data_IF_917985841749
#
_entry.id   IF_917985841749
#
_cell.length_a   1.000
_cell.length_b   1.000
_cell.length_c   1.000
_cell.angle_alpha   90.00
_cell.angle_beta   90.00
_cell.angle_gamma   90.00
#
_symmetry.space_group_name_H-M   'P 1'
#
loop_
_entity.id
_entity.type
_entity.pdbx_description
1 polymer ?
#
# COMPACT_ATOMS: atom_id res chain seq x y z
N UNK A 1 -2.54 -12.65 1.75
CA UNK A 1 -2.34 -11.43 0.50
C UNK A 1 -1.41 -11.79 -0.51
N UNK A 2 -1.11 -11.56 -1.62
CA UNK A 2 -0.33 -10.99 -2.70
C UNK A 2 0.36 -9.88 -2.43
N UNK A 3 2.01 -9.78 -2.23
CA UNK A 3 2.26 -8.43 -1.67
C UNK A 3 3.55 -8.27 -2.68
N UNK A 4 3.64 -7.25 -3.88
CA UNK A 4 4.81 -7.33 -4.09
C UNK A 4 5.47 -5.72 -4.27
N UNK A 5 7.15 -5.28 -4.19
CA UNK A 5 7.23 -3.98 -4.19
C UNK A 5 7.91 -3.65 -5.75
N UNK A 6 7.27 -2.92 -6.24
CA UNK A 6 8.61 -1.97 -7.33
C UNK A 6 9.31 -0.84 -6.43
N UNK A 7 10.49 -0.95 -6.54
CA UNK A 7 11.45 0.59 -6.64
C UNK A 7 11.72 1.46 -8.09
N UNK A 8 10.81 2.47 -7.95
CA UNK A 8 11.54 3.68 -8.86
C UNK A 8 12.09 4.61 -8.59
N UNK A 9 13.06 4.05 -9.79
CA UNK A 9 14.55 5.42 -10.36
C UNK A 9 14.35 6.95 -10.67
N UNK A 10 13.34 6.41 -11.73
CA UNK A 10 13.18 7.04 -12.69
C UNK A 10 11.71 8.30 -12.07
N UNK A 11 12.12 9.55 -12.13
CA UNK A 11 11.26 10.52 -11.65
C UNK A 11 10.10 10.61 -12.99
N UNK A 12 10.16 10.32 -14.11
CA UNK A 12 9.37 10.17 -15.39
C UNK A 12 8.54 8.90 -15.13
N UNK A 13 8.98 7.85 -14.60
CA UNK A 13 8.94 6.53 -14.32
C UNK A 13 7.32 6.61 -13.14
N UNK A 14 7.97 7.69 -12.48
CA UNK A 14 7.14 7.72 -11.09
C UNK A 14 5.77 8.61 -11.49
N UNK A 15 5.92 9.48 -12.49
CA UNK A 15 5.07 10.42 -12.83
C UNK A 15 4.15 9.64 -13.42
N UNK A 16 4.34 8.50 -14.84
CA UNK A 16 3.47 7.77 -15.36
C UNK A 16 2.89 7.59 -14.61
N UNK A 17 3.54 6.47 -13.45
CA UNK A 17 2.74 5.48 -12.89
C UNK A 17 1.49 5.97 -12.20
N UNK A 18 2.03 7.17 -11.49
CA UNK A 18 1.02 7.55 -10.90
C UNK A 18 0.10 8.29 -11.45
N UNK A 19 0.09 8.66 -12.98
CA UNK A 19 -0.71 9.15 -13.57
C UNK A 19 -1.58 7.93 -14.12
N UNK A 20 -1.39 6.89 -14.42
CA UNK A 20 -2.22 5.75 -14.18
C UNK A 20 -3.30 5.23 -13.75
N UNK A 21 -3.34 6.25 -12.62
CA UNK A 21 -4.19 6.02 -11.49
C UNK A 21 -5.39 7.23 -11.67
N UNK A 22 -6.74 6.92 -11.65
CA UNK A 22 -7.71 8.22 -11.75
C UNK A 22 -7.80 9.25 -10.88
N UNK A 23 -7.35 8.62 -9.46
CA UNK A 23 -7.57 8.97 -7.95
C UNK A 23 -6.75 8.85 -7.21
N UNK A 24 -5.68 9.15 -6.81
CA UNK A 24 -5.12 9.26 -5.57
C UNK A 24 -5.75 9.52 -4.20
N UNK A 25 -5.61 8.66 -3.24
CA UNK A 25 -5.73 8.77 -1.35
C UNK A 25 -4.60 9.68 -1.05
N UNK A 26 -4.53 10.35 -0.15
CA UNK A 26 -3.48 10.36 0.78
C UNK A 26 -3.18 10.41 2.10
N UNK A 27 -2.20 10.01 3.16
CA UNK A 27 -2.33 10.06 4.32
C UNK A 27 -2.84 11.29 4.76
N UNK A 28 -2.70 12.42 4.54
CA UNK A 28 -3.65 13.95 4.85
C UNK A 28 -4.38 14.33 4.52
N UNK A 29 -5.86 13.11 5.17
CA UNK A 29 -6.90 13.09 4.00
C UNK A 29 -8.25 13.92 4.58
N UNK A 30 -7.95 15.26 4.88
CA UNK A 30 -9.20 16.20 4.21
C UNK A 30 -9.65 16.34 2.56
N UNK A 31 -9.15 15.64 1.51
CA UNK A 31 -9.40 15.82 0.66
C UNK A 31 -9.47 14.76 -0.34
N UNK A 32 -10.73 14.59 -1.11
CA UNK A 32 -11.30 13.38 -1.63
C UNK A 32 -10.28 12.40 -3.02
N UNK A 33 -9.79 13.71 -3.68
CA UNK A 33 -8.71 13.12 -4.79
C UNK A 33 -7.36 13.96 -5.01
N UNK A 34 -6.15 13.59 -4.92
CA UNK A 34 -5.28 14.56 -4.84
C UNK A 34 -4.61 13.90 -6.27
N UNK A 35 -3.96 14.67 -6.55
CA UNK A 35 -3.54 14.98 -8.20
C UNK A 35 -2.12 14.15 -8.21
N UNK A 36 -1.25 13.22 -9.27
CA UNK A 36 -0.12 13.20 -9.08
C UNK A 36 1.39 14.04 -8.84
N UNK A 37 0.65 15.19 -9.28
CA UNK A 37 1.46 16.36 -9.09
C UNK A 37 1.73 16.89 -8.17
N UNK A 38 0.32 16.78 -7.06
CA UNK A 38 0.32 17.40 -5.77
C UNK A 38 1.10 16.23 -4.54
N UNK A 39 0.88 14.91 -5.15
CA UNK A 39 1.37 13.96 -4.37
C UNK A 39 3.15 14.00 -4.53
N UNK A 40 3.59 13.78 -5.72
CA UNK A 40 4.78 13.79 -6.41
C UNK A 40 5.62 14.70 -6.84
N UNK A 41 5.74 16.14 -6.03
CA UNK A 41 6.16 17.12 -6.21
C UNK A 41 8.09 17.33 -6.28
N UNK A 42 8.21 17.90 -6.91
CA UNK A 42 10.21 18.07 -7.04
C UNK A 42 10.24 18.81 -5.31
N UNK A 43 11.17 18.34 -4.93
CA UNK A 43 11.66 18.43 -3.73
C UNK A 43 10.95 17.52 -2.46
N UNK A 44 9.95 16.94 -2.77
CA UNK A 44 9.42 16.00 -1.79
C UNK A 44 9.72 14.56 -2.00
N UNK A 45 10.52 14.46 -3.00
CA UNK A 45 11.53 12.89 -3.18
C UNK A 45 13.40 13.39 -3.52
N UNK A 46 13.91 12.15 -3.23
CA UNK A 46 15.33 12.23 -3.14
C UNK A 46 15.79 12.87 -4.32
N UNK A 47 16.55 13.90 -4.41
CA UNK A 47 16.87 14.45 -5.53
C UNK A 47 17.73 13.72 -6.84
N UNK A 48 18.83 13.16 -5.88
CA UNK A 48 20.23 12.57 -6.45
C UNK A 48 19.49 11.50 -7.92
N UNK A 49 19.86 11.07 -9.11
CA UNK A 49 18.61 10.45 -10.21
C UNK A 49 19.39 8.80 -9.88
N UNK A 50 19.99 8.30 -9.32
CA UNK A 50 20.65 7.17 -8.64
C UNK A 50 19.42 6.54 -7.82
N UNK A 51 19.03 7.64 -6.53
CA UNK A 51 18.14 7.43 -5.42
C UNK A 51 17.00 7.04 -6.21
N UNK A 52 16.35 5.75 -5.67
CA UNK A 52 14.64 5.25 -5.54
C UNK A 52 13.94 7.00 -5.16
N UNK A 53 13.27 7.29 -5.88
CA UNK A 53 12.06 8.47 -6.04
C UNK A 53 11.21 7.77 -5.60
N UNK A 54 10.32 6.22 -5.14
CA UNK A 54 8.97 5.65 -5.36
C UNK A 54 9.42 4.30 -5.27
N UNK A 55 8.46 4.04 -3.80
CA UNK A 55 8.38 2.43 -3.60
C UNK A 55 6.74 2.36 -4.13
N UNK A 56 6.32 1.09 -4.75
CA UNK A 56 5.18 1.23 -5.06
C UNK A 56 4.52 -0.37 -4.86
N UNK A 57 4.21 -0.47 -3.90
CA UNK A 57 3.43 -1.92 -2.83
C UNK A 57 1.83 -2.17 -3.56
N UNK A 58 1.89 -3.33 -4.02
CA UNK A 58 1.09 -3.62 -4.66
C UNK A 58 0.30 -4.53 -3.67
N UNK A 59 -0.95 -4.37 -3.69
CA UNK A 59 -1.50 -5.17 -2.59
C UNK A 59 -2.62 -5.99 -3.14
N UNK A 60 -2.49 -6.95 -3.02
CA UNK A 60 -4.14 -8.05 -4.03
C UNK A 60 -3.89 -9.35 -3.07
N UNK A 61 -5.82 -8.65 -2.39
CA UNK A 61 -5.85 -10.00 -1.44
C UNK A 61 -6.10 -10.77 -2.66
N UNK A 62 -6.53 -12.41 -1.53
CA UNK A 62 -6.85 -13.19 -2.00
C UNK A 62 -8.41 -13.54 -2.99
N UNK A 63 -8.61 -14.22 -3.56
CA UNK A 63 -9.89 -14.14 -4.06
C UNK A 63 -11.00 -14.56 -3.10
N UNK A 64 -12.41 -13.63 -2.71
CA UNK A 64 -13.20 -13.89 -1.50
C UNK A 64 -12.38 -13.73 0.30
N UNK A 65 -11.27 -13.13 -0.01
CA UNK A 65 -11.27 -12.55 1.48
C UNK A 65 -11.70 -11.50 1.50
N UNK A 66 -12.57 -10.91 0.67
CA UNK A 66 -13.46 -9.47 1.23
C UNK A 66 -14.26 -9.09 1.81
N UNK A 67 -13.81 -8.57 2.88
CA UNK A 67 -14.83 -8.03 4.57
C UNK A 67 -13.94 -6.52 4.40
N UNK A 68 -12.75 -6.54 3.77
CA UNK A 68 -12.41 -4.54 3.95
C UNK A 68 -12.43 -3.93 2.21
N UNK A 69 -12.54 -2.60 2.42
CA UNK A 69 -12.79 -2.10 1.63
C UNK A 69 -10.96 -1.57 0.81
N UNK A 70 -10.86 -1.69 -0.33
CA UNK A 70 -9.20 -1.27 -0.81
C UNK A 70 -8.89 -0.15 -0.23
N UNK A 71 -9.58 1.16 0.02
CA UNK A 71 -9.00 1.86 1.17
C UNK A 71 -8.54 1.34 1.97
N UNK A 72 -9.39 0.95 3.12
CA UNK A 72 -9.22 0.25 4.67
C UNK A 72 -7.94 -0.69 4.34
N UNK A 73 -7.40 -1.70 3.54
CA UNK A 73 -6.41 -2.21 3.34
C UNK A 73 -5.42 -1.22 2.98
N UNK A 74 -5.33 -0.15 2.15
CA UNK A 74 -4.07 0.65 1.93
C UNK A 74 -4.00 1.44 3.32
N UNK A 75 -5.08 1.78 4.38
CA UNK A 75 -4.80 2.67 5.45
C UNK A 75 -3.90 2.02 6.28
N UNK A 76 -4.08 0.25 6.40
CA UNK A 76 -3.92 -0.18 7.59
C UNK A 76 -2.52 -0.43 7.41
N UNK A 77 -2.19 -0.98 5.32
CA UNK A 77 -1.14 -1.00 5.37
C UNK A 77 0.22 -0.48 5.80
N UNK A 78 -0.33 0.90 5.55
CA UNK A 78 0.77 1.92 5.52
C UNK A 78 0.98 2.37 7.29
N UNK A 79 -0.27 2.27 8.42
CA UNK A 79 -0.17 2.11 9.78
C UNK A 79 0.92 1.18 10.32
N UNK A 80 0.34 -0.01 9.51
CA UNK A 80 1.79 -1.24 10.00
C UNK A 80 2.70 -1.12 9.47
N UNK A 81 3.38 -0.25 8.62
CA UNK A 81 4.60 0.15 8.47
C UNK A 81 5.26 1.16 9.38
N UNK A 82 4.25 2.04 9.62
CA UNK A 82 4.64 3.27 10.39
C UNK A 82 5.63 2.84 11.53
N UNK A 83 4.13 1.61 12.25
CA UNK A 83 4.28 1.52 13.58
C UNK A 83 5.50 0.50 14.09
N UNK A 84 5.65 -0.02 13.18
CA UNK A 84 6.67 -1.25 13.02
C UNK A 84 8.32 -0.78 12.94
N UNK A 85 8.30 0.81 12.07
CA UNK A 85 9.23 1.41 11.90
C UNK A 85 9.67 2.56 12.59
N UNK A 86 8.89 2.66 13.28
CA UNK A 86 9.01 3.98 14.27
C UNK A 86 9.15 5.20 13.40
N UNK A 87 8.18 5.03 12.00
CA UNK A 87 8.33 6.29 11.39
C UNK A 87 6.67 7.40 10.88
N UNK A 88 6.74 8.01 10.30
CA UNK A 88 5.39 8.36 9.40
C UNK A 88 6.08 8.76 8.11
N UNK A 89 5.51 8.07 7.50
CA UNK A 89 5.36 7.73 6.13
C UNK A 89 4.96 8.65 5.09
N UNK A 90 5.16 9.12 4.00
CA UNK A 90 4.59 10.39 2.76
C UNK A 90 3.95 9.23 1.83
N UNK A 91 2.97 9.18 1.93
CA UNK A 91 2.43 7.74 1.10
C UNK A 91 1.17 8.24 0.66
N UNK A 92 0.68 7.67 -0.35
CA UNK A 92 -0.39 7.68 -1.49
C UNK A 92 -0.97 6.24 -1.94
N UNK A 93 -2.84 6.37 -1.63
CA UNK A 93 -2.88 5.27 -2.07
C UNK A 93 -4.09 5.09 -3.69
N UNK A 94 -3.74 4.44 -4.46
CA UNK A 94 -4.08 4.06 -5.84
C UNK A 94 -4.96 2.65 -5.79
N UNK A 95 -6.18 3.41 -6.83
CA UNK A 95 -7.51 2.16 -6.73
C UNK A 95 -7.74 1.53 -8.64
N UNK A 96 -7.31 0.53 -8.42
CA UNK A 96 -7.95 0.41 -10.00
C UNK A 96 -9.58 -0.33 -10.19
N UNK A 97 -10.16 -0.77 -11.13
CA UNK A 97 -11.37 -1.40 -11.47
C UNK A 97 -10.83 -3.07 -10.92
N UNK A 98 -9.91 -3.57 -11.01
CA UNK A 98 -9.44 -5.21 -10.86
C UNK A 98 -9.83 -5.28 -9.27
N UNK A 99 -9.94 -4.26 -8.31
CA UNK A 99 -9.78 -4.23 -6.90
C UNK A 99 -8.46 -4.58 -6.27
N UNK A 100 -7.41 -4.26 -7.12
CA UNK A 100 -5.73 -4.20 -6.90
C UNK A 100 -5.63 -2.43 -6.48
N UNK A 101 -5.04 -2.77 -4.99
CA UNK A 101 -4.76 -1.35 -4.41
C UNK A 101 -3.21 -1.56 -4.71
N UNK A 102 -2.86 -0.06 -4.53
CA UNK A 102 -2.03 -0.01 -4.87
C UNK A 102 -1.34 1.09 -3.46
N UNK A 103 -0.21 0.78 -2.90
CA UNK A 103 0.25 1.80 -1.98
C UNK A 103 1.34 2.62 -2.26
N UNK A 104 1.51 3.67 -2.87
CA UNK A 104 2.65 4.28 -2.95
C UNK A 104 3.69 5.16 -2.16
N UNK A 105 4.69 4.93 -1.66
CA UNK A 105 5.43 5.35 -0.40
C UNK A 105 6.61 6.45 -1.25
N UNK A 106 6.86 7.29 -0.52
CA UNK A 106 8.07 8.14 -1.37
C UNK A 106 9.44 7.54 0.12
N UNK A 107 10.70 7.90 -0.38
CA UNK A 107 11.60 6.71 0.61
C UNK A 107 11.36 7.70 1.58
N UNK A 108 11.71 9.25 1.37
CA UNK A 108 11.75 10.22 2.91
C UNK A 108 10.38 9.67 3.80
N UNK A 109 11.05 9.69 4.81
CA UNK A 109 9.92 9.73 6.60
C UNK A 109 10.65 10.31 7.29
N UNK A 110 9.44 10.68 8.28
CA UNK A 110 9.82 10.75 9.59
C UNK A 110 10.27 10.44 10.92
N UNK A 111 11.37 10.37 11.33
CA UNK A 111 11.16 9.69 12.60
C UNK A 111 10.27 9.97 13.51
N UNK A 112 9.53 9.13 14.20
CA UNK A 112 8.50 9.46 15.37
C UNK A 112 8.84 10.13 16.23
N UNK A 113 10.08 9.43 16.98
CA UNK A 113 10.56 10.03 18.11
C UNK A 113 11.19 11.36 18.01
N UNK A 114 12.32 11.87 16.72
CA UNK A 114 13.23 12.74 16.83
C UNK A 114 12.97 13.47 15.92
N UNK A 115 11.78 13.59 15.61
CA UNK A 115 10.67 13.86 13.97
C UNK A 115 12.38 14.64 12.77
N UNK A 116 12.87 13.53 12.89
CA UNK A 116 14.04 13.82 11.79
C UNK A 116 13.69 13.21 10.66
N UNK A 117 14.33 13.56 9.34
CA UNK A 117 14.11 12.84 8.05
C UNK A 117 14.95 11.74 8.10
N UNK A 118 14.42 10.50 7.89
CA UNK A 118 14.97 9.35 7.71
C UNK A 118 14.57 8.52 6.34
N UNK A 119 15.60 7.79 5.96
CA UNK A 119 15.20 6.95 4.47
C UNK A 119 14.47 5.43 4.85
N UNK A 120 13.51 5.70 4.69
CA UNK A 120 12.73 4.34 4.34
C UNK A 120 12.97 3.35 3.38
N UNK A 121 12.70 2.41 3.50
CA UNK A 121 13.32 1.39 2.91
C UNK A 121 12.25 0.02 2.96
N UNK A 122 11.43 -0.44 2.13
CA UNK A 122 10.37 -1.63 2.70
C UNK A 122 11.61 -2.63 2.75
N UNK A 123 11.44 -3.50 3.69
CA UNK A 123 12.53 -4.75 4.20
C UNK A 123 11.93 -6.28 4.10
N UNK A 124 12.70 -7.68 3.75
CA UNK A 124 11.56 -8.43 3.50
C UNK A 124 10.71 -8.66 4.43
N UNK A 125 10.98 -8.87 5.45
CA UNK A 125 10.24 -8.67 6.84
C UNK A 125 9.19 -8.19 7.00
N UNK A 126 9.18 -6.29 6.54
CA UNK A 126 7.82 -5.91 6.24
C UNK A 126 6.89 -6.03 4.82
N UNK A 127 7.32 -6.49 3.98
CA UNK A 127 6.50 -7.46 2.94
C UNK A 127 6.07 -8.44 3.63
N UNK A 128 6.78 -9.23 4.16
CA UNK A 128 5.63 -10.74 4.96
C UNK A 128 4.43 -10.39 6.01
N UNK A 129 5.12 -9.48 6.68
CA UNK A 129 3.88 -8.96 7.68
C UNK A 129 2.89 -8.19 6.91
N UNK A 130 2.86 -7.71 6.23
CA UNK A 130 1.80 -6.98 5.06
C UNK A 130 0.85 -8.69 4.51
N UNK A 131 1.94 -9.56 4.12
CA UNK A 131 0.85 -10.58 3.64
C UNK A 131 0.05 -11.26 4.31
N UNK A 132 0.60 -11.34 6.01
CA UNK A 132 -0.43 -11.93 7.28
C UNK A 132 -1.41 -11.25 7.87
N UNK A 133 -1.55 -9.58 6.68
CA UNK A 133 -3.06 -8.80 7.43
C UNK A 133 -3.96 -9.24 6.95
N UNK A 134 -3.83 -9.91 5.92
CA UNK A 134 -5.38 -10.27 5.38
C UNK A 134 -5.61 -11.99 5.56
N UNK A 135 -5.93 -12.39 6.48
CA UNK A 135 -6.85 -14.16 6.35
C UNK A 135 -6.71 -14.70 5.41
N UNK A 136 -5.59 -15.97 5.09
CA UNK A 136 -6.09 -16.62 3.90
C UNK A 136 -7.33 -17.51 4.47
N UNK A 137 -7.79 -17.39 3.17
CA UNK A 137 -9.08 -18.17 3.56
C UNK A 137 -8.93 -19.84 3.12
N UNK A 138 -8.90 -20.48 4.36
CA UNK A 138 -8.69 -21.94 4.08
C UNK A 138 -9.80 -22.84 2.85
N UNK A 139 -9.32 -22.71 1.81
CA UNK A 139 -10.33 -22.81 0.91
C UNK A 139 -11.20 -24.67 1.45
N UNK A 140 -12.39 -24.40 2.01
CA UNK A 140 -13.01 -25.64 2.13
C UNK A 140 -13.44 -25.91 3.42
N UNK A 141 -14.27 -25.33 4.30
CA UNK A 141 -15.01 -26.52 5.74
C UNK A 141 -16.35 -26.12 4.72
N UNK A 142 -16.65 -27.53 4.01
CA UNK A 142 -18.18 -27.22 3.44
C UNK A 142 -18.67 -27.81 4.67
N UNK A 143 -19.78 -27.00 5.38
CA UNK A 143 -20.94 -27.33 6.72
C UNK A 143 -21.55 -28.21 5.65
N UNK A 144 -21.33 -29.84 6.10
CA UNK A 144 -21.60 -30.76 5.50
C UNK A 144 -23.62 -30.48 6.30
N UNK A 145 -23.81 -30.11 5.07
CA UNK A 145 -25.39 -29.94 4.91
C UNK A 145 -26.14 -31.53 5.77
N UNK A 146 -26.41 -31.51 7.04
CA UNK A 146 -26.72 -33.35 7.29
C UNK A 146 -28.52 -32.85 6.69
N UNK A 147 -27.91 -33.72 5.24
CA UNK A 147 -29.54 -33.88 4.83
C UNK A 147 -30.45 -35.15 5.40
N UNK A 148 -31.12 -34.78 6.16
CA UNK A 148 -32.05 -35.50 6.67
C UNK A 148 -32.90 -36.16 5.73
N UNK A 149 -32.69 -37.24 6.05
CA UNK A 149 -33.29 -38.43 5.68
C UNK A 149 -35.02 -38.30 6.14
N UNK A 150 -35.47 -37.60 5.65
CA UNK A 150 -37.40 -38.04 5.62
C UNK A 150 -37.13 -39.16 4.78
N UNK A 151 -37.47 -40.67 5.64
CA UNK A 151 -38.55 -41.30 5.27
C UNK A 151 -40.41 -41.20 5.41
#
# INVERSE_FOLDING_TARGET
MRVKVLAVVSEESAVRLLTSFRRLMDARSDWPCLRPTEFFTEGTYPAAKWQVKLYCLVLQPARGAWRLRPEDLVLKSARLLEERRGVVLDWAAGFRKSGVAWLFLKPWACDRETGKRVWFRPSPEDLQTLREMVPKIKPGRVLGGERGRRR
#
